data_IF_866078256780
#
_entry.id   IF_866078256780
#
_cell.length_a   1.000
_cell.length_b   1.000
_cell.length_c   1.000
_cell.angle_alpha   90.00
_cell.angle_beta   90.00
_cell.angle_gamma   90.00
#
_symmetry.space_group_name_H-M   'P 1'
#
loop_
_entity.id
_entity.type
_entity.pdbx_description
1 polymer ?
#
# COMPACT_ATOMS: atom_id res chain seq x y z
N UNK A 1 15.94 25.69 -29.05
CA UNK A 1 17.74 24.16 -29.22
C UNK A 1 16.94 23.28 -30.08
N UNK A 2 17.74 22.87 -30.54
CA UNK A 2 17.25 21.66 -31.48
C UNK A 2 18.66 20.53 -31.28
N UNK A 3 18.09 19.33 -30.48
CA UNK A 3 18.73 18.35 -30.57
C UNK A 3 19.04 17.60 -32.01
N UNK A 4 20.50 17.32 -31.99
CA UNK A 4 20.71 16.19 -33.20
C UNK A 4 20.21 14.59 -33.31
N UNK A 5 20.00 13.83 -33.62
CA UNK A 5 19.71 12.90 -33.61
C UNK A 5 18.29 12.29 -34.72
N UNK A 6 18.49 10.68 -34.84
CA UNK A 6 17.21 10.44 -35.96
C UNK A 6 15.94 10.60 -35.54
N UNK A 7 14.71 11.06 -35.48
CA UNK A 7 13.67 11.50 -35.21
C UNK A 7 13.05 10.83 -36.17
N UNK A 8 11.66 10.62 -36.15
CA UNK A 8 10.52 10.07 -36.66
C UNK A 8 9.61 11.19 -37.54
N UNK A 9 9.61 11.10 -38.44
CA UNK A 9 8.72 11.92 -39.57
C UNK A 9 7.21 12.59 -38.76
N UNK A 10 6.73 13.49 -38.74
CA UNK A 10 5.71 14.38 -38.37
C UNK A 10 4.65 13.69 -38.52
N UNK A 11 3.81 12.93 -37.70
CA UNK A 11 2.65 11.68 -37.54
C UNK A 11 3.32 10.47 -37.40
N UNK A 12 4.69 10.42 -37.01
CA UNK A 12 4.88 9.10 -36.73
C UNK A 12 5.80 8.97 -35.70
N UNK A 13 5.52 7.95 -34.53
CA UNK A 13 6.30 7.27 -33.28
C UNK A 13 7.30 6.57 -33.67
N UNK A 14 7.96 6.30 -32.52
CA UNK A 14 8.84 5.01 -31.99
C UNK A 14 8.00 3.66 -32.07
N UNK A 15 8.09 2.38 -32.44
CA UNK A 15 7.63 1.48 -31.98
C UNK A 15 7.94 1.10 -30.60
N UNK A 16 9.16 0.93 -30.44
CA UNK A 16 10.17 1.19 -28.99
C UNK A 16 10.75 1.74 -28.68
N UNK A 17 11.24 2.04 -27.01
CA UNK A 17 12.30 2.41 -26.78
C UNK A 17 13.92 1.91 -27.00
N UNK A 18 14.00 0.43 -27.96
CA UNK A 18 15.00 0.30 -28.39
C UNK A 18 15.73 1.11 -29.45
N UNK A 19 17.49 1.42 -29.49
CA UNK A 19 17.97 2.02 -30.29
C UNK A 19 17.46 1.40 -31.73
N UNK A 20 17.01 1.75 -32.81
CA UNK A 20 16.79 1.36 -34.19
C UNK A 20 15.52 0.92 -34.55
N UNK A 21 14.74 1.21 -33.20
CA UNK A 21 12.93 1.09 -33.33
C UNK A 21 12.71 1.46 -34.72
N UNK A 22 11.50 0.73 -35.58
CA UNK A 22 10.39 1.30 -36.96
C UNK A 22 9.79 2.41 -36.11
N UNK A 23 9.60 3.70 -36.99
CA UNK A 23 9.00 4.77 -37.05
C UNK A 23 7.34 4.28 -37.62
N UNK A 24 6.12 4.60 -36.60
CA UNK A 24 4.98 3.56 -36.61
C UNK A 24 4.02 5.21 -37.03
N UNK A 25 3.35 5.32 -37.81
CA UNK A 25 1.68 6.01 -37.33
C UNK A 25 1.55 6.31 -35.56
N UNK A 26 0.70 7.23 -35.81
CA UNK A 26 0.29 7.16 -34.06
C UNK A 26 -0.88 6.47 -34.14
N UNK A 27 -1.41 6.18 -35.03
CA UNK A 27 -3.08 5.56 -35.41
C UNK A 27 -2.72 4.23 -35.41
N UNK A 28 -1.06 3.64 -35.90
CA UNK A 28 -0.85 2.24 -35.94
C UNK A 28 -0.08 1.94 -34.90
N UNK A 29 0.71 2.82 -34.01
CA UNK A 29 0.71 1.92 -32.80
C UNK A 29 -0.07 1.40 -32.52
N UNK A 30 -0.04 0.35 -32.61
CA UNK A 30 -0.59 -0.77 -31.63
C UNK A 30 -0.89 -0.11 -30.52
N UNK A 31 -2.30 -0.14 -30.04
CA UNK A 31 -2.41 0.34 -28.83
C UNK A 31 -2.23 -1.31 -28.20
N UNK A 32 -0.87 -1.64 -27.90
CA UNK A 32 -0.56 -2.72 -27.09
C UNK A 32 -1.48 -2.31 -25.98
N UNK A 33 -2.44 -2.76 -25.66
CA UNK A 33 -3.45 -2.47 -24.35
C UNK A 33 -2.12 -3.27 -23.25
N UNK A 34 -1.25 -3.15 -23.08
CA UNK A 34 0.00 -2.97 -21.91
C UNK A 34 -0.75 -1.87 -21.07
N UNK A 35 -1.26 -1.17 -21.10
CA UNK A 35 -1.48 0.23 -20.52
C UNK A 35 -2.46 0.16 -19.55
N UNK A 36 -3.44 -0.79 -19.87
CA UNK A 36 -4.57 -0.75 -19.27
C UNK A 36 -5.57 -1.95 -19.12
N UNK A 37 -4.58 -2.84 -17.94
CA UNK A 37 -5.70 -4.11 -17.24
C UNK A 37 -5.07 -3.64 -16.09
N UNK A 38 -5.38 -2.54 -14.99
CA UNK A 38 -5.16 -2.88 -13.83
C UNK A 38 -5.96 -3.98 -13.29
N UNK A 39 -5.36 -4.70 -12.57
CA UNK A 39 -6.68 -5.88 -11.54
C UNK A 39 -7.89 -5.36 -10.76
N UNK A 40 -8.47 -6.16 -10.48
CA UNK A 40 -9.78 -5.74 -9.95
C UNK A 40 -9.50 -4.51 -9.01
N UNK A 41 -10.00 -4.01 -8.66
CA UNK A 41 -10.12 -2.93 -7.38
C UNK A 41 -9.08 -2.19 -7.86
N UNK A 42 -8.35 -1.84 -9.11
CA UNK A 42 -7.06 -0.81 -9.19
C UNK A 42 -7.71 0.20 -10.13
N UNK A 43 -7.43 1.21 -10.24
CA UNK A 43 -7.70 2.34 -11.26
C UNK A 43 -6.11 2.87 -11.99
N UNK A 44 -5.77 3.35 -13.34
CA UNK A 44 -4.83 3.60 -13.81
C UNK A 44 -4.63 5.11 -13.54
N UNK A 45 -3.58 5.57 -12.46
CA UNK A 45 -3.57 7.07 -12.52
C UNK A 45 -1.95 7.16 -13.69
N UNK A 46 -2.20 8.79 -13.71
CA UNK A 46 -0.66 8.78 -14.87
C UNK A 46 0.05 9.93 -13.94
N UNK A 47 -0.70 10.03 -13.23
CA UNK A 47 0.14 10.36 -11.35
C UNK A 47 -0.20 9.91 -10.30
N UNK A 48 0.11 9.32 -9.84
CA UNK A 48 -0.33 8.32 -8.10
C UNK A 48 0.99 8.54 -7.25
N UNK A 49 0.89 8.52 -5.76
CA UNK A 49 1.47 9.00 -5.00
C UNK A 49 2.75 7.72 -4.92
N UNK A 50 3.88 8.13 -4.84
CA UNK A 50 5.21 7.58 -4.68
C UNK A 50 5.12 6.28 -3.71
N UNK A 51 4.27 6.80 -2.36
CA UNK A 51 3.87 5.90 -1.59
C UNK A 51 2.18 5.67 -1.40
N UNK A 52 2.01 4.82 -2.73
CA UNK A 52 0.42 4.35 -2.00
C UNK A 52 0.31 3.31 -1.06
N UNK A 53 -1.12 3.92 -0.50
CA UNK A 53 -1.38 3.51 0.66
C UNK A 53 -1.25 1.77 0.59
N UNK A 54 -1.00 1.15 1.49
CA UNK A 54 -0.99 -0.51 2.01
C UNK A 54 -1.39 -0.79 3.21
N UNK A 55 -1.64 -2.29 3.71
CA UNK A 55 -2.29 -2.68 4.61
C UNK A 55 -1.69 -2.61 6.03
N UNK A 56 -0.04 -2.14 5.98
CA UNK A 56 0.78 -1.75 6.69
C UNK A 56 0.28 -0.27 7.47
N UNK A 57 -0.01 0.27 6.72
CA UNK A 57 -0.46 1.59 7.02
C UNK A 57 -1.48 1.65 8.33
N UNK A 58 -2.36 0.65 8.20
CA UNK A 58 -3.44 0.00 9.09
C UNK A 58 -3.29 -0.30 10.15
N UNK A 59 -1.91 -0.94 10.30
CA UNK A 59 -1.54 -1.77 11.69
C UNK A 59 -1.21 -0.87 12.07
N UNK A 60 -1.77 -1.15 13.99
CA UNK A 60 -1.59 -0.31 15.18
C UNK A 60 -0.54 -1.31 16.02
N UNK A 61 0.33 -0.72 16.93
CA UNK A 61 0.81 0.81 16.75
C UNK A 61 1.83 0.45 15.04
N UNK A 62 1.66 2.32 14.56
CA UNK A 62 2.42 2.83 13.70
C UNK A 62 4.00 2.14 13.42
N UNK A 63 4.37 2.13 12.42
CA UNK A 63 5.59 2.49 12.55
C UNK A 63 6.37 3.47 12.76
N UNK A 64 7.17 2.63 14.24
CA UNK A 64 7.67 3.79 14.57
C UNK A 64 8.88 5.05 13.76
N UNK A 65 9.07 4.80 12.62
CA UNK A 65 9.76 5.42 11.84
C UNK A 65 8.54 5.94 11.01
N UNK A 66 8.35 7.65 10.95
CA UNK A 66 7.63 7.68 9.50
C UNK A 66 8.04 7.27 8.02
N UNK A 67 7.09 6.93 7.06
CA UNK A 67 7.37 6.80 6.14
C UNK A 67 7.71 7.71 5.37
N UNK A 68 9.00 8.36 5.12
CA UNK A 68 9.24 9.58 4.25
C UNK A 68 8.83 9.15 3.06
N UNK A 69 7.39 10.21 2.56
CA UNK A 69 7.32 9.94 1.08
C UNK A 69 7.17 11.11 0.17
N UNK A 70 8.20 11.32 -1.02
CA UNK A 70 8.36 11.95 -1.46
C UNK A 70 7.10 12.66 -2.17
N UNK A 71 7.17 13.88 -2.41
CA UNK A 71 6.03 14.68 -3.51
C UNK A 71 6.14 14.26 -4.32
N UNK A 72 7.10 13.00 -5.52
CA UNK A 72 7.04 12.66 -6.94
C UNK A 72 5.64 11.95 -6.72
N UNK A 73 5.01 11.95 -8.44
CA UNK A 73 4.17 11.04 -8.51
C UNK A 73 4.65 9.89 -9.90
N UNK A 74 4.07 8.81 -9.62
CA UNK A 74 4.27 8.45 -10.64
C UNK A 74 3.44 7.62 -11.37
N UNK A 75 3.06 7.19 -12.98
CA UNK A 75 2.34 6.91 -13.79
C UNK A 75 2.39 4.88 -13.22
N UNK A 76 1.09 4.31 -13.18
CA UNK A 76 0.55 2.97 -13.29
C UNK A 76 -0.49 2.70 -12.67
N UNK A 77 -0.58 1.45 -12.11
CA UNK A 77 -2.09 0.96 -11.61
C UNK A 77 -2.04 1.33 -9.76
N UNK A 78 -3.17 1.82 -9.27
CA UNK A 78 -3.30 2.11 -7.70
C UNK A 78 -4.48 1.99 -7.30
N UNK A 79 -4.77 1.24 -6.07
CA UNK A 79 -5.77 1.04 -5.55
C UNK A 79 -6.87 2.34 -5.44
N UNK A 80 -8.51 2.05 -6.05
CA UNK A 80 -9.19 2.70 -6.09
C UNK A 80 -8.77 3.42 -4.49
N UNK A 81 -9.94 4.66 -4.58
CA UNK A 81 -10.27 5.45 -3.31
C UNK A 81 -10.47 4.50 -1.73
N UNK A 82 -10.31 4.42 -1.10
CA UNK A 82 -10.63 3.32 0.24
C UNK A 82 -10.05 2.12 0.16
N UNK A 83 -9.35 1.98 -0.80
CA UNK A 83 -8.81 0.45 -0.56
C UNK A 83 -7.31 0.72 -0.39
N UNK A 84 -6.53 -0.56 0.14
CA UNK A 84 -5.19 -0.67 0.79
C UNK A 84 -4.60 -1.58 0.03
N UNK A 85 -2.98 -1.65 -0.40
CA UNK A 85 -2.67 -2.61 -1.26
C UNK A 85 -1.83 -3.87 0.04
N UNK A 86 -2.26 -4.68 -0.23
CA UNK A 86 -2.39 -6.37 0.55
C UNK A 86 -0.64 -6.22 0.16
N UNK A 87 -0.42 -7.34 0.90
CA UNK A 87 0.83 -7.87 0.69
C UNK A 87 1.08 -9.18 -0.46
N UNK A 88 -0.21 -9.26 -0.42
CA UNK A 88 -0.44 -10.18 -1.80
C UNK A 88 -0.59 -9.26 -3.37
N UNK A 89 -0.34 -8.01 -3.48
CA UNK A 89 -0.64 -7.32 -3.88
C UNK A 89 -1.96 -6.55 -4.69
N UNK A 90 -3.09 -6.95 -4.13
CA UNK A 90 -4.28 -7.21 -4.34
C UNK A 90 -4.87 -5.68 -3.52
N UNK A 91 -5.78 -4.82 -4.19
CA UNK A 91 -6.08 -3.88 -3.78
C UNK A 91 -7.76 -4.13 -2.64
N UNK A 92 -7.63 -4.03 -1.70
CA UNK A 92 -9.02 -5.06 -0.20
C UNK A 92 -8.86 -3.75 0.35
N UNK A 93 -10.27 -4.00 1.53
CA UNK A 93 -10.65 -2.90 2.59
C UNK A 93 -9.94 -2.75 3.46
N UNK A 94 -9.98 -2.10 4.49
CA UNK A 94 -9.40 -2.32 5.61
C UNK A 94 -9.54 -3.61 6.65
N UNK A 95 -10.46 -3.84 6.57
CA UNK A 95 -11.13 -4.91 7.53
C UNK A 95 -10.57 -6.21 6.82
N UNK A 96 -10.18 -5.88 5.38
CA UNK A 96 -9.63 -7.33 5.01
C UNK A 96 -7.46 -6.90 5.31
N UNK A 97 -7.27 -5.77 5.73
CA UNK A 97 -6.10 -5.58 5.74
C UNK A 97 -5.57 -6.65 7.64
N UNK A 98 -6.03 -7.01 8.23
CA UNK A 98 -6.03 -6.98 9.39
C UNK A 98 -5.80 -8.61 9.43
N UNK A 99 -5.02 -9.68 10.19
CA UNK A 99 -4.60 -10.70 10.39
C UNK A 99 -5.60 -11.50 11.08
N UNK A 100 -5.07 -12.90 11.28
CA UNK A 100 -5.98 -13.60 12.17
C UNK A 100 -5.70 -13.54 13.66
N UNK A 101 -7.12 -13.76 14.49
CA UNK A 101 -7.87 -13.08 15.17
C UNK A 101 -7.67 -11.34 15.67
N UNK A 102 -7.45 -10.63 14.71
CA UNK A 102 -7.27 -9.61 14.72
C UNK A 102 -8.87 -8.75 13.77
N UNK A 103 -9.33 -7.70 13.99
CA UNK A 103 -10.40 -7.07 14.04
C UNK A 103 -9.95 -5.35 13.91
N UNK A 104 -10.59 -4.95 12.88
CA UNK A 104 -10.66 -3.39 12.06
C UNK A 104 -11.44 -2.70 13.29
N UNK A 105 -11.19 -1.88 13.81
CA UNK A 105 -11.85 -0.69 14.12
C UNK A 105 -11.52 0.73 13.86
N UNK A 106 -12.07 1.69 13.45
CA UNK A 106 -11.93 3.34 13.11
C UNK A 106 -11.43 3.55 14.58
N UNK A 107 -12.26 2.99 16.23
CA UNK A 107 -12.04 3.65 17.10
C UNK A 107 -11.08 2.67 18.40
N UNK A 108 -9.80 2.31 18.11
CA UNK A 108 -9.54 1.72 18.88
C UNK A 108 -8.28 2.56 19.53
N UNK A 109 -7.41 1.69 21.08
CA UNK A 109 -6.73 1.82 22.01
C UNK A 109 -5.43 2.36 21.54
N UNK A 110 -4.97 3.94 21.67
CA UNK A 110 -3.77 4.13 22.06
C UNK A 110 -2.55 3.33 21.99
N UNK A 111 -3.20 2.82 23.06
CA UNK A 111 -2.43 1.86 24.26
C UNK A 111 -2.42 0.16 24.05
N UNK A 112 -1.69 0.19 23.05
CA UNK A 112 -1.46 -1.40 22.61
C UNK A 112 -0.86 -2.57 23.65
N UNK A 113 -1.94 -3.70 24.43
CA UNK A 113 -1.09 -3.64 25.75
C UNK A 113 -0.21 -5.58 24.57
N UNK A 114 0.98 -5.56 24.69
CA UNK A 114 2.14 -6.56 24.51
C UNK A 114 2.41 -7.20 25.64
N UNK A 115 2.71 -8.92 25.95
CA UNK A 115 3.35 -9.81 26.10
C UNK A 115 5.08 -8.74 26.98
N UNK A 116 5.50 -8.03 26.31
CA UNK A 116 7.07 -7.47 27.01
C UNK A 116 6.33 -5.99 27.57
N UNK A 117 4.85 -5.28 27.26
CA UNK A 117 4.64 -3.70 28.13
C UNK A 117 3.05 -4.17 28.05
N UNK A 118 3.30 -3.58 28.97
CA UNK A 118 1.71 -3.47 30.06
C UNK A 118 1.61 -1.99 30.55
N UNK A 119 0.83 -1.05 29.90
CA UNK A 119 0.81 0.29 30.19
C UNK A 119 -0.12 0.36 30.89
N UNK A 120 0.61 1.46 32.64
CA UNK A 120 -0.43 1.71 33.63
C UNK A 120 -1.93 2.37 33.32
N UNK A 121 -1.50 3.51 32.51
CA UNK A 121 -2.47 4.49 31.76
C UNK A 121 -2.42 4.17 30.61
N UNK A 122 -3.78 4.77 29.83
CA UNK A 122 -4.09 4.44 28.62
C UNK A 122 -4.51 6.11 28.20
N UNK A 123 -3.99 6.70 27.39
CA UNK A 123 -5.06 7.95 26.68
C UNK A 123 -6.09 7.51 26.10
N UNK A 124 -7.55 8.84 26.22
CA UNK A 124 -8.71 8.26 25.64
C UNK A 124 -8.76 8.87 23.98
N UNK A 125 -7.30 8.24 23.76
CA UNK A 125 -7.58 8.95 22.30
C UNK A 125 -7.62 7.40 21.56
N UNK A 126 -8.96 7.69 20.47
CA UNK A 126 -9.05 6.67 19.32
C UNK A 126 -8.03 7.20 18.29
N UNK A 127 -7.33 5.20 18.08
CA UNK A 127 -6.49 5.53 16.78
C UNK A 127 -6.98 4.14 16.01
N UNK A 128 -7.55 4.58 14.61
CA UNK A 128 -7.81 3.26 13.79
C UNK A 128 -6.60 2.31 13.16
N UNK A 129 -7.37 0.87 13.02
CA UNK A 129 -6.16 0.32 12.77
C UNK A 129 -6.51 -1.38 13.11
N UNK A 130 -6.20 -2.35 13.23
CA UNK A 130 -6.08 -3.78 13.38
C UNK A 130 -5.92 -3.87 15.25
N UNK A 131 -6.60 -4.75 15.80
CA UNK A 131 -6.92 -4.65 16.88
C UNK A 131 -6.80 -6.49 17.43
N UNK A 132 -6.63 -7.02 18.36
CA UNK A 132 -6.40 -8.34 18.89
C UNK A 132 -8.60 -8.02 18.90
N UNK A 133 -9.08 -9.07 18.40
CA UNK A 133 -10.61 -9.49 18.19
C UNK A 133 -11.41 -9.73 19.49
N UNK A 134 -10.37 -10.14 20.41
CA UNK A 134 -10.70 -10.58 21.90
C UNK A 134 -10.29 -9.72 22.60
N UNK A 135 -10.62 -9.08 23.57
CA UNK A 135 -10.24 -8.02 24.72
C UNK A 135 -8.89 -8.20 25.33
N UNK A 136 -9.33 -9.80 25.97
CA UNK A 136 -8.46 -10.38 26.74
C UNK A 136 -6.52 -10.77 26.36
N UNK A 137 -6.30 -10.75 24.81
CA UNK A 137 -5.62 -10.97 24.10
C UNK A 137 -4.48 -10.11 23.69
N UNK A 138 -3.20 -10.39 23.71
CA UNK A 138 -2.61 -9.55 23.87
C UNK A 138 -1.43 -9.86 22.65
N UNK A 139 -1.02 -8.61 21.94
CA UNK A 139 0.50 -8.92 20.95
C UNK A 139 1.30 -9.37 21.61
N UNK A 140 2.15 -10.44 21.32
CA UNK A 140 3.58 -11.36 21.65
C UNK A 140 4.05 -10.17 21.14
N UNK A 141 4.55 -9.14 20.68
CA UNK A 141 5.67 -8.39 20.70
C UNK A 141 4.77 -6.96 20.32
N UNK A 142 6.03 -5.75 19.88
CA UNK A 142 5.66 -4.20 19.30
C UNK A 142 5.76 -4.55 17.99
N UNK A 143 5.76 -5.57 17.23
CA UNK A 143 5.57 -5.51 15.55
C UNK A 143 4.13 -5.60 15.28
N UNK A 144 3.66 -4.71 14.20
CA UNK A 144 2.28 -4.50 13.90
C UNK A 144 1.90 -6.07 13.17
N UNK A 145 2.40 -6.58 12.74
CA UNK A 145 2.14 -7.95 12.14
C UNK A 145 2.15 -8.97 13.29
N UNK A 146 2.64 -9.06 14.24
CA UNK A 146 2.48 -9.97 15.42
C UNK A 146 1.02 -10.63 15.96
N UNK A 147 1.56 -11.55 16.24
CA UNK A 147 -0.12 -12.43 16.64
C UNK A 147 -0.87 -12.23 18.25
N UNK A 148 -1.88 -12.16 18.03
CA UNK A 148 -2.69 -11.93 19.24
C UNK A 148 -2.79 -13.17 19.96
N UNK A 149 -2.47 -13.27 21.59
CA UNK A 149 -2.47 -14.63 22.07
C UNK A 149 -3.20 -14.20 23.29
N UNK A 150 -3.23 -15.24 24.28
CA UNK A 150 -3.60 -15.05 25.66
C UNK A 150 -2.51 -15.18 26.28
N UNK A 151 -2.38 -13.89 27.41
CA UNK A 151 -1.77 -13.41 28.09
C UNK A 151 -0.82 -14.79 28.96
N UNK A 152 -1.25 -15.50 29.19
CA UNK A 152 -0.73 -16.85 29.69
C UNK A 152 -0.01 -17.72 29.25
N UNK A 153 0.15 -17.40 27.57
CA UNK A 153 0.83 -17.83 26.12
C UNK A 153 2.15 -16.67 26.38
N UNK A 154 2.34 -15.64 26.85
CA UNK A 154 3.21 -14.98 26.70
C UNK A 154 4.62 -15.36 26.90
N UNK A 155 5.81 -15.44 26.23
CA UNK A 155 6.99 -16.08 26.38
C UNK A 155 7.80 -15.72 28.37
N UNK A 156 8.31 -16.18 28.41
CA UNK A 156 9.03 -15.86 30.36
C UNK A 156 10.32 -15.32 29.82
#
# INVERSE_FOLDING_TARGET
MCSTGCFCKEGYVRESNKTGSSCIKQEDCENVNVLTQCTENEEFLTCGSACPPTCDDWSYPLPKEPTMCIMICKAGCFCKEGLYRSKGGKCVKPEECCGKNEVFTSCGSACVETCNNKPDACTFQCVAGCFCSRPDHVRLNNNTNSVCIPPIECPK
#
